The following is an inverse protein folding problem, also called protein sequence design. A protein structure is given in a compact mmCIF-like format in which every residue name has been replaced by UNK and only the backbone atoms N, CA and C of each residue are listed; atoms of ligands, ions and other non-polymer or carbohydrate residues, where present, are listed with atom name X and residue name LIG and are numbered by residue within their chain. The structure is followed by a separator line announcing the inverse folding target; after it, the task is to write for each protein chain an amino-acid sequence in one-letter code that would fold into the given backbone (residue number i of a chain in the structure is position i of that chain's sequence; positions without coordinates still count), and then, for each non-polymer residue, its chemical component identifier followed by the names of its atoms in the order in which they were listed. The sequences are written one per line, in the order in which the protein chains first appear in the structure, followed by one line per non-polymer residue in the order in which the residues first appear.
data_IF_882291815203
#
_entry.id   IF_882291815203
#
_cell.length_a   1.000
_cell.length_b   1.000
_cell.length_c   1.000
_cell.angle_alpha   90.00
_cell.angle_beta   90.00
_cell.angle_gamma   90.00
#
_symmetry.space_group_name_H-M   'P 1'
#
loop_
_entity.id
_entity.type
_entity.pdbx_description
1 polymer ?
#
# COMPACT_ATOMS: atom_id res chain seq x y z
N UNK A 1 24.93 10.68 67.20
CA UNK A 1 26.14 10.47 66.09
C UNK A 1 25.62 9.31 65.04
N UNK A 2 25.21 9.89 63.67
CA UNK A 2 25.65 8.73 62.98
C UNK A 2 25.56 7.33 62.84
N UNK A 3 24.91 6.62 62.25
CA UNK A 3 25.21 6.35 60.35
C UNK A 3 23.82 5.12 59.92
N UNK A 4 23.04 6.00 58.64
CA UNK A 4 22.91 5.06 57.53
C UNK A 4 22.18 3.39 57.87
N UNK A 5 20.68 3.88 56.74
CA UNK A 5 20.41 3.54 55.40
C UNK A 5 20.47 2.19 55.23
N UNK A 6 19.47 1.45 54.64
CA UNK A 6 18.93 0.81 53.60
C UNK A 6 17.81 0.87 53.83
N UNK A 7 16.98 1.26 52.81
CA UNK A 7 15.51 0.90 51.94
C UNK A 7 15.82 -0.34 50.82
N UNK A 8 14.85 -0.93 51.06
CA UNK A 8 14.62 -1.84 50.06
C UNK A 8 13.53 -1.75 48.94
N UNK A 9 14.54 -0.83 48.33
CA UNK A 9 13.95 -0.63 46.59
C UNK A 9 13.60 -1.76 45.66
N UNK A 10 12.71 -2.19 45.92
CA UNK A 10 12.42 -3.18 44.61
C UNK A 10 12.86 -2.53 43.36
N UNK A 11 13.72 -2.79 42.79
CA UNK A 11 14.27 -2.45 41.37
C UNK A 11 13.67 -3.72 40.73
N UNK A 12 12.61 -3.54 39.97
CA UNK A 12 11.99 -4.58 38.91
C UNK A 12 12.92 -4.33 37.89
N UNK A 13 14.06 -4.56 37.88
CA UNK A 13 14.35 -5.22 36.51
C UNK A 13 13.54 -5.48 35.42
N UNK A 14 12.48 -4.99 34.66
CA UNK A 14 11.99 -5.25 33.47
C UNK A 14 13.22 -5.16 32.63
N UNK A 15 13.69 -6.59 32.57
CA UNK A 15 14.28 -7.37 31.66
C UNK A 15 13.49 -7.28 29.81
N UNK A 16 13.57 -5.64 29.57
CA UNK A 16 12.71 -6.16 28.34
C UNK A 16 13.66 -6.95 27.42
N UNK A 17 13.45 -8.38 27.31
CA UNK A 17 13.79 -8.77 26.35
C UNK A 17 13.43 -8.95 25.35
N UNK A 18 14.50 -8.08 24.53
CA UNK A 18 14.33 -7.61 23.35
C UNK A 18 13.97 -9.28 22.47
N UNK A 19 12.81 -9.62 22.25
CA UNK A 19 12.40 -10.71 21.38
C UNK A 19 12.74 -10.13 20.33
N UNK A 20 13.57 -11.16 19.41
CA UNK A 20 14.00 -10.53 18.25
C UNK A 20 13.03 -10.88 17.45
N UNK A 21 12.50 -9.11 17.05
CA UNK A 21 11.18 -9.57 16.08
C UNK A 21 11.36 -9.08 14.94
N UNK A 22 11.90 -10.84 14.75
CA UNK A 22 12.12 -11.34 12.76
C UNK A 22 11.09 -10.87 11.66
N UNK A 23 10.11 -10.47 12.19
CA UNK A 23 9.06 -9.69 11.32
C UNK A 23 9.04 -8.42 11.12
N UNK A 24 10.19 -7.84 11.41
CA UNK A 24 9.95 -6.41 11.70
C UNK A 24 11.06 -6.19 11.15
N UNK A 25 11.01 -5.10 9.97
CA UNK A 25 11.70 -4.26 9.03
C UNK A 25 12.52 -3.06 9.69
N UNK A 26 13.61 -2.64 9.31
CA UNK A 26 14.78 -1.91 10.15
C UNK A 26 13.93 -0.37 10.00
N UNK A 27 14.02 0.21 10.93
CA UNK A 27 14.00 1.92 10.90
C UNK A 27 14.25 2.99 9.30
N UNK A 28 15.58 2.48 9.37
CA UNK A 28 15.77 2.70 7.89
C UNK A 28 14.88 2.29 7.35
N UNK A 29 14.33 0.81 6.68
CA UNK A 29 13.23 0.60 5.23
C UNK A 29 11.75 1.35 5.90
N UNK A 30 10.99 1.55 7.20
CA UNK A 30 10.14 1.86 7.45
C UNK A 30 10.35 3.63 7.25
N UNK A 31 11.06 4.43 7.33
CA UNK A 31 11.28 5.78 7.04
C UNK A 31 11.56 5.72 5.49
N UNK A 32 11.86 4.77 5.05
CA UNK A 32 11.91 5.05 3.46
C UNK A 32 10.50 4.39 2.79
N UNK A 33 9.85 3.58 3.36
CA UNK A 33 8.66 3.59 2.83
C UNK A 33 7.42 4.91 2.94
N UNK A 34 7.77 5.31 4.51
CA UNK A 34 7.15 6.30 5.13
C UNK A 34 7.15 7.50 3.71
N UNK A 35 8.21 8.18 3.76
CA UNK A 35 8.94 9.17 2.26
C UNK A 35 8.27 8.60 1.52
N UNK A 36 8.25 7.43 0.80
CA UNK A 36 8.20 7.54 -0.82
C UNK A 36 6.18 7.11 -1.02
N UNK A 37 6.14 7.03 0.24
CA UNK A 37 4.29 6.93 0.38
C UNK A 37 4.05 8.53 -0.01
N UNK A 38 4.34 9.13 0.72
CA UNK A 38 4.51 10.39 0.48
C UNK A 38 4.40 11.38 -0.83
N UNK A 39 5.76 10.80 -1.35
CA UNK A 39 6.24 11.28 -2.67
C UNK A 39 5.59 10.79 -3.67
N UNK A 40 4.97 9.72 -3.65
CA UNK A 40 3.95 8.81 -4.86
C UNK A 40 3.01 9.56 -5.28
N UNK A 41 2.52 10.31 -4.19
CA UNK A 41 0.87 11.31 -4.42
C UNK A 41 1.49 12.66 -4.65
N UNK A 42 2.81 13.16 -4.51
CA UNK A 42 2.88 14.51 -5.54
C UNK A 42 3.55 13.98 -6.97
N UNK A 43 4.11 12.49 -7.33
CA UNK A 43 4.57 12.40 -8.17
C UNK A 43 3.25 11.83 -9.45
N UNK A 44 1.97 11.99 -9.16
CA UNK A 44 0.88 11.86 -10.31
C UNK A 44 0.65 13.26 -10.42
N UNK A 45 1.43 14.11 -9.96
CA UNK A 45 1.49 15.23 -10.78
C UNK A 45 2.76 15.80 -12.03
N UNK A 46 3.54 15.11 -11.81
CA UNK A 46 4.70 15.18 -12.75
C UNK A 46 4.20 14.61 -14.01
N UNK A 47 4.84 15.00 -15.03
CA UNK A 47 4.42 14.08 -16.67
C UNK A 47 5.26 12.67 -16.14
N UNK A 48 5.45 11.54 -17.35
CA UNK A 48 5.73 10.07 -16.92
C UNK A 48 7.34 9.71 -16.41
N UNK A 49 7.63 10.96 -17.85
CA UNK A 49 9.33 11.05 -17.68
C UNK A 49 9.80 11.65 -16.82
N UNK A 50 9.39 12.61 -16.22
CA UNK A 50 9.89 13.25 -14.90
C UNK A 50 9.52 12.11 -13.59
N UNK A 51 8.18 11.50 -13.62
CA UNK A 51 8.01 10.38 -12.57
C UNK A 51 8.57 9.53 -12.47
N UNK A 52 9.20 8.43 -13.86
CA UNK A 52 10.12 7.56 -13.92
C UNK A 52 11.47 8.12 -13.86
N UNK A 53 12.08 9.17 -14.05
CA UNK A 53 13.29 9.33 -13.36
C UNK A 53 13.30 9.37 -11.82
N UNK A 54 12.66 10.33 -11.53
CA UNK A 54 12.49 10.41 -9.65
C UNK A 54 12.41 8.93 -9.24
N UNK A 55 11.23 8.07 -9.39
CA UNK A 55 11.67 6.74 -8.94
C UNK A 55 12.50 5.80 -9.00
N UNK A 56 13.12 6.09 -10.11
CA UNK A 56 14.26 5.18 -10.51
C UNK A 56 15.61 5.94 -9.60
N UNK A 57 15.69 7.22 -9.74
CA UNK A 57 16.76 7.62 -8.21
C UNK A 57 16.48 7.54 -7.25
N UNK A 58 15.29 7.91 -7.05
CA UNK A 58 14.98 7.35 -5.30
C UNK A 58 15.02 5.81 -4.65
N UNK A 59 14.73 4.81 -5.84
CA UNK A 59 15.30 3.60 -5.56
C UNK A 59 16.88 3.37 -5.67
N UNK A 60 17.51 3.77 -6.36
CA UNK A 60 19.27 3.79 -7.00
C UNK A 60 19.21 4.28 -5.27
N UNK A 61 19.26 5.14 -5.21
CA UNK A 61 20.00 5.79 -3.34
C UNK A 61 19.43 5.02 -2.49
N UNK A 62 17.92 4.82 -2.35
CA UNK A 62 18.03 3.50 -1.17
C UNK A 62 18.11 2.30 -1.20
N UNK A 63 18.53 1.87 -2.18
CA UNK A 63 18.78 0.23 -2.26
C UNK A 63 20.63 0.45 -2.18
N UNK A 64 21.52 1.29 -2.49
CA UNK A 64 23.11 1.38 -2.33
C UNK A 64 23.04 1.31 -0.88
N UNK A 65 22.46 2.18 0.00
CA UNK A 65 22.51 2.13 1.47
C UNK A 65 21.93 0.94 2.15
N UNK A 66 21.17 0.39 1.56
CA UNK A 66 20.01 -0.62 2.67
C UNK A 66 21.18 -1.70 3.04
N UNK A 67 21.73 -2.30 2.07
CA UNK A 67 22.57 -3.26 2.95
C UNK A 67 23.56 -3.30 4.49
N UNK A 68 23.53 -1.85 4.72
CA UNK A 68 24.53 -1.18 5.80
C UNK A 68 23.46 -1.21 7.03
N UNK A 69 22.00 -0.66 6.26
CA UNK A 69 20.88 -0.30 7.72
C UNK A 69 19.85 -1.23 7.49
N UNK A 70 19.35 -2.40 6.73
CA UNK A 70 18.69 -3.55 7.11
C UNK A 70 18.94 -4.59 8.31
N UNK A 71 17.79 -4.66 9.00
CA UNK A 71 17.84 -5.97 9.83
C UNK A 71 17.49 -7.37 9.51
N UNK A 72 16.79 -7.25 8.10
CA UNK A 72 16.77 -8.34 7.23
C UNK A 72 16.83 -7.88 5.83
N UNK A 73 18.47 -7.86 5.25
CA UNK A 73 18.60 -7.45 3.68
C UNK A 73 17.82 -8.21 2.57
N UNK A 74 17.39 -9.20 2.62
CA UNK A 74 16.53 -10.25 1.59
C UNK A 74 15.58 -9.79 1.53
N UNK A 75 14.49 -9.63 2.47
CA UNK A 75 12.96 -9.16 3.14
C UNK A 75 13.18 -7.76 2.50
N UNK A 76 13.72 -7.04 3.36
CA UNK A 76 13.65 -5.82 2.70
C UNK A 76 14.09 -5.06 1.64
N UNK A 77 14.99 -5.70 0.55
CA UNK A 77 15.24 -5.51 -0.46
C UNK A 77 14.08 -6.07 -1.21
N UNK A 78 13.58 -6.71 -1.08
CA UNK A 78 12.09 -7.56 -1.47
C UNK A 78 10.65 -6.37 -1.62
N UNK A 79 10.99 -5.96 -0.05
CA UNK A 79 9.65 -4.91 -0.24
C UNK A 79 9.85 -3.32 -0.55
N UNK A 80 11.18 -3.03 -0.55
CA UNK A 80 11.58 -1.31 -1.45
C UNK A 80 11.27 -1.70 -2.72
N UNK A 81 12.13 -2.83 -3.33
CA UNK A 81 11.49 -3.41 -4.86
C UNK A 81 10.03 -3.31 -5.37
N UNK A 82 10.27 -4.07 -4.56
CA UNK A 82 8.30 -3.95 -4.87
C UNK A 82 7.92 -2.75 -4.88
N UNK A 83 7.52 -1.92 -3.91
CA UNK A 83 7.08 -1.01 -3.78
C UNK A 83 7.30 0.08 -4.67
N UNK A 84 8.40 0.49 -5.47
CA UNK A 84 9.06 1.05 -6.05
C UNK A 84 8.90 1.08 -7.72
N UNK A 85 9.05 -0.56 -7.89
CA UNK A 85 8.50 -1.33 -9.05
C UNK A 85 6.62 -1.19 -9.41
N UNK A 86 6.35 -1.19 -8.27
CA UNK A 86 4.35 -1.16 -8.37
C UNK A 86 3.72 0.67 -8.69
N UNK A 87 5.00 1.41 -8.34
CA UNK A 87 4.82 3.17 -9.02
C UNK A 87 5.21 3.09 -10.13
N UNK A 88 6.36 2.56 -10.43
CA UNK A 88 7.44 2.25 -11.54
C UNK A 88 6.25 2.10 -12.66
N UNK A 89 5.68 0.88 -12.97
CA UNK A 89 4.78 0.50 -13.40
C UNK A 89 3.77 0.84 -13.97
N UNK A 90 2.96 1.40 -13.03
CA UNK A 90 1.80 2.51 -12.87
C UNK A 90 2.49 3.59 -14.00
N UNK A 91 3.92 4.17 -13.61
CA UNK A 91 3.53 5.17 -14.87
C UNK A 91 4.10 4.93 -16.48
N UNK A 92 4.98 3.48 -16.44
CA UNK A 92 5.59 2.94 -17.40
C UNK A 92 4.19 2.55 -18.43
N UNK A 93 3.22 2.22 -17.73
CA UNK A 93 2.07 1.90 -18.44
C UNK A 93 1.21 2.83 -19.43
N UNK A 94 1.39 3.88 -18.84
CA UNK A 94 0.84 4.86 -19.57
C UNK A 94 1.48 5.51 -20.33
N UNK A 95 2.81 5.66 -20.46
CA UNK A 95 4.03 5.88 -21.62
C UNK A 95 3.89 5.27 -22.76
N UNK A 96 2.96 4.06 -22.88
CA UNK A 96 3.49 3.14 -23.79
C UNK A 96 4.33 2.40 -24.18
N UNK A 97 5.06 2.08 -22.27
CA UNK A 97 6.31 0.95 -22.64
C UNK A 97 6.26 -0.39 -22.84
N UNK A 98 7.14 -0.76 -22.90
CA UNK A 98 7.19 -2.71 -23.19
C UNK A 98 5.96 -3.04 -22.03
N UNK A 99 4.75 -3.79 -22.63
CA UNK A 99 4.20 -4.44 -21.70
C UNK A 99 4.08 -5.41 -21.38
N UNK A 100 4.86 -6.07 -23.08
CA UNK A 100 5.11 -7.75 -22.15
C UNK A 100 6.89 -7.74 -21.19
N UNK A 101 7.44 -6.97 -21.39
CA UNK A 101 8.41 -6.93 -20.30
C UNK A 101 8.04 -6.49 -18.97
N UNK A 102 7.28 -5.47 -19.14
CA UNK A 102 7.07 -4.82 -17.51
C UNK A 102 6.07 -6.02 -17.13
N UNK A 103 5.29 -6.84 -17.51
CA UNK A 103 4.61 -8.12 -17.44
C UNK A 103 5.40 -9.12 -16.57
N UNK A 104 6.32 -8.98 -17.49
CA UNK A 104 7.67 -9.98 -17.09
C UNK A 104 8.59 -10.05 -15.62
N UNK A 105 8.63 -8.85 -15.76
CA UNK A 105 9.35 -8.30 -14.37
C UNK A 105 8.84 -8.04 -13.25
N UNK A 106 7.11 -7.98 -13.56
CA UNK A 106 5.92 -7.96 -12.44
C UNK A 106 6.27 -9.63 -11.88
N UNK A 107 5.98 -10.36 -13.10
CA UNK A 107 5.81 -11.88 -12.51
C UNK A 107 7.41 -12.47 -11.99
N UNK A 108 8.53 -12.19 -12.66
CA UNK A 108 9.72 -12.27 -11.63
C UNK A 108 9.83 -11.71 -9.91
N UNK A 109 9.09 -10.65 -10.34
CA UNK A 109 8.97 -9.77 -8.60
C UNK A 109 8.08 -10.67 -7.89
N UNK A 110 6.80 -10.97 -8.59
CA UNK A 110 6.04 -11.95 -7.32
C UNK A 110 7.04 -13.22 -7.44
N UNK A 111 7.18 -14.39 -8.03
CA UNK A 111 7.78 -15.94 -8.01
C UNK A 111 8.30 -15.01 -6.64
N UNK A 112 9.52 -14.20 -7.00
CA UNK A 112 10.81 -14.15 -5.51
C UNK A 112 9.94 -13.34 -4.14
N UNK A 113 9.22 -13.03 -4.13
CA UNK A 113 8.30 -12.77 -3.16
C UNK A 113 7.63 -13.51 -2.33
N UNK A 114 6.89 -14.51 -3.27
CA UNK A 114 6.26 -16.01 -2.79
C UNK A 114 7.61 -17.22 -2.42
N UNK A 115 8.22 -17.12 -2.92
CA UNK A 115 9.58 -17.95 -2.40
C UNK A 115 10.08 -17.54 -1.21
N UNK A 116 9.83 -15.92 -0.92
CA UNK A 116 10.95 -15.68 -0.04
C UNK A 116 10.25 -16.54 0.98
N UNK A 117 8.82 -15.75 1.08
CA UNK A 117 7.90 -16.24 2.17
C UNK A 117 7.99 -17.44 2.46
N UNK A 118 7.53 -18.53 1.70
CA UNK A 118 7.24 -20.23 0.92
C UNK A 118 8.51 -20.92 1.89
N UNK A 119 10.04 -20.11 2.34
CA UNK A 119 11.16 -20.64 2.46
C UNK A 119 11.06 -20.11 3.97
N UNK A 120 10.31 -19.34 4.34
CA UNK A 120 10.84 -18.69 5.97
C UNK A 120 9.48 -18.92 6.71
N UNK A 121 9.66 -19.74 8.36
CA UNK A 121 8.39 -19.40 9.03
C UNK A 121 7.36 -17.96 9.73
N UNK A 122 6.59 -18.02 9.21
CA UNK A 122 5.59 -16.75 9.47
C UNK A 122 5.35 -16.06 10.49
N UNK A 123 6.63 -15.98 11.57
CA UNK A 123 7.12 -15.28 12.96
C UNK A 123 8.25 -14.53 12.27
N UNK A 124 9.01 -15.04 11.02
CA UNK A 124 9.85 -14.50 10.31
C UNK A 124 9.82 -13.26 9.00
N UNK A 125 8.21 -13.35 8.75
CA UNK A 125 7.77 -12.28 7.54
C UNK A 125 6.75 -11.17 7.90
N UNK A 126 7.58 -10.01 7.67
CA UNK A 126 6.69 -8.29 8.11
C UNK A 126 5.67 -8.48 7.36
N UNK A 127 4.29 -7.24 8.00
CA UNK A 127 3.41 -7.16 7.23
C UNK A 127 3.48 -6.86 6.09
N UNK A 128 4.76 -5.70 5.85
CA UNK A 128 4.65 -4.80 4.35
C UNK A 128 5.34 -5.86 3.54
N UNK A 129 5.89 -7.19 3.84
CA UNK A 129 6.42 -8.28 2.80
C UNK A 129 5.24 -8.56 2.54
N UNK A 130 4.15 -9.30 3.50
CA UNK A 130 2.64 -9.65 2.78
C UNK A 130 2.01 -8.97 1.77
N UNK A 131 2.15 -7.18 2.31
CA UNK A 131 0.88 -6.68 1.70
C UNK A 131 1.95 -6.54 0.65
N UNK A 132 3.31 -6.27 0.19
CA UNK A 132 3.68 -6.16 -1.15
C UNK A 132 3.67 -7.16 -2.03
N UNK A 133 3.87 -8.36 -1.31
CA UNK A 133 3.43 -9.23 -2.37
C UNK A 133 2.20 -9.57 -2.97
N UNK A 134 1.20 -9.20 -2.01
CA UNK A 134 -0.19 -8.87 -2.32
C UNK A 134 -0.29 -8.02 -3.66
N UNK A 135 -0.08 -7.04 -2.90
CA UNK A 135 0.04 -5.47 -4.40
C UNK A 135 0.91 -6.45 -6.08
N UNK A 136 2.23 -6.54 -5.81
CA UNK A 136 2.70 -7.28 -7.26
C UNK A 136 2.34 -8.09 -7.32
N UNK A 137 1.34 -9.17 -7.20
CA UNK A 137 0.70 -10.18 -7.21
C UNK A 137 -0.92 -9.26 -7.91
N UNK A 138 -1.54 -9.05 -7.65
CA UNK A 138 -2.76 -7.66 -7.91
C UNK A 138 -2.35 -7.13 -9.35
N UNK A 139 -1.24 -6.31 -9.46
CA UNK A 139 -0.45 -5.80 -10.47
C UNK A 139 -0.35 -7.20 -11.58
N UNK A 140 0.11 -8.09 -11.37
CA UNK A 140 0.71 -9.02 -12.31
C UNK A 140 -0.80 -9.33 -12.89
N UNK A 141 -1.90 -9.63 -12.13
CA UNK A 141 -3.47 -10.59 -12.82
C UNK A 141 -4.07 -9.66 -13.53
N UNK A 142 -3.77 -8.27 -13.58
CA UNK A 142 -4.96 -7.31 -13.75
C UNK A 142 -4.93 -7.16 -15.26
N UNK A 143 -4.22 -8.08 -15.97
CA UNK A 143 -4.37 -8.04 -17.33
C UNK A 143 -4.28 -9.61 -17.78
N UNK A 144 -4.41 -10.55 -17.09
CA UNK A 144 -4.61 -11.98 -16.97
C UNK A 144 -5.62 -12.86 -16.55
N UNK A 145 -6.45 -13.28 -17.28
CA UNK A 145 -8.07 -14.09 -16.53
C UNK A 145 -7.28 -15.30 -16.01
N UNK A 146 -6.23 -15.82 -16.46
CA UNK A 146 -6.17 -16.96 -15.97
C UNK A 146 -4.99 -16.69 -14.70
N UNK A 147 -4.10 -16.01 -14.47
CA UNK A 147 -3.38 -15.10 -13.40
C UNK A 147 -4.70 -15.01 -12.49
N UNK A 148 -5.63 -14.39 -12.68
CA UNK A 148 -6.91 -13.64 -11.95
C UNK A 148 -7.66 -14.75 -11.28
N UNK A 149 -7.90 -16.26 -11.89
CA UNK A 149 -8.17 -16.94 -11.22
C UNK A 149 -7.17 -18.26 -10.28
N UNK A 150 -6.07 -18.16 -10.71
CA UNK A 150 -4.90 -18.80 -9.81
C UNK A 150 -4.46 -18.05 -8.82
N UNK A 151 -4.57 -16.48 -8.43
CA UNK A 151 -3.79 -16.04 -7.56
C UNK A 151 -4.85 -15.19 -7.02
N UNK A 152 -6.23 -15.06 -6.86
CA UNK A 152 -7.05 -14.23 -6.71
C UNK A 152 -7.14 -14.22 -5.03
N UNK A 153 -7.35 -15.49 -4.62
CA UNK A 153 -7.57 -15.98 -3.23
C UNK A 153 -5.96 -15.84 -2.27
N UNK A 154 -4.91 -15.66 -2.99
CA UNK A 154 -3.62 -15.59 -2.65
C UNK A 154 -3.53 -14.44 -2.44
N UNK A 155 -3.55 -13.35 -2.98
CA UNK A 155 -3.44 -11.99 -2.46
C UNK A 155 -4.89 -11.51 -1.24
N UNK A 156 -5.51 -12.20 -1.77
CA UNK A 156 -6.32 -11.91 0.04
C UNK A 156 -5.57 -12.26 1.15
N UNK A 157 -5.25 -13.72 0.84
CA UNK A 157 -4.49 -14.46 1.60
C UNK A 157 -3.25 -13.49 2.20
N UNK A 158 -2.34 -12.96 1.67
CA UNK A 158 -1.82 -11.96 1.27
C UNK A 158 -1.68 -10.67 2.48
N UNK A 159 -3.62 -9.88 2.50
CA UNK A 159 -3.44 -8.25 3.04
C UNK A 159 -3.90 -9.58 4.54
N UNK A 160 -4.74 -10.35 4.01
CA UNK A 160 -5.01 -10.56 5.67
C UNK A 160 -4.10 -11.13 6.97
N UNK A 161 -2.78 -11.92 6.22
CA UNK A 161 -1.77 -12.12 6.72
C UNK A 161 -1.10 -10.80 7.36
N UNK A 162 -0.72 -9.88 6.27
CA UNK A 162 -0.03 -8.85 6.97
C UNK A 162 -1.03 -8.11 8.17
N UNK A 163 -2.60 -8.33 8.19
CA UNK A 163 -2.98 -7.78 9.39
C UNK A 163 -3.00 -8.48 10.53
N UNK A 164 -2.52 -9.61 10.15
CA UNK A 164 -2.31 -10.96 11.29
C UNK A 164 -1.17 -10.64 11.68
N UNK A 165 0.29 -10.06 11.27
CA UNK A 165 1.60 -9.27 11.55
C UNK A 165 1.06 -8.22 12.34
N UNK A 166 0.79 -7.23 11.96
CA UNK A 166 0.11 -5.85 12.16
C UNK A 166 -1.26 -5.48 12.53
N UNK A 167 -1.90 -5.67 13.66
CA UNK A 167 -3.29 -5.67 14.06
C UNK A 167 -3.67 -3.73 13.76
N UNK A 168 -2.70 -2.97 13.95
CA UNK A 168 -2.74 -1.59 13.16
C UNK A 168 -2.34 -1.29 12.26
N UNK A 169 -2.01 -2.43 10.80
CA UNK A 169 -1.43 -1.56 9.78
C UNK A 169 -2.48 -1.43 8.51
N UNK A 170 -2.62 -0.10 8.91
CA UNK A 170 -3.17 0.71 8.21
C UNK A 170 -3.44 0.31 6.08
N UNK A 171 -2.34 -0.10 5.68
CA UNK A 171 -2.12 -0.12 4.48
C UNK A 171 -2.83 -1.87 4.16
N UNK A 172 -2.66 -2.43 5.43
CA UNK A 172 -2.84 -4.14 4.86
C UNK A 172 -4.71 -3.92 4.99
N UNK A 173 -5.26 -3.18 6.04
CA UNK A 173 -6.62 -3.06 6.10
C UNK A 173 -7.33 -2.47 4.63
N UNK A 174 -6.85 -1.39 3.76
CA UNK A 174 -7.20 -0.57 2.69
C UNK A 174 -7.02 -1.35 1.54
N UNK A 175 -6.02 -2.38 1.19
CA UNK A 175 -5.55 -3.13 0.40
C UNK A 175 -6.65 -4.38 0.29
N UNK A 176 -6.66 -5.07 1.75
CA UNK A 176 -7.48 -6.00 2.00
C UNK A 176 -9.57 -5.35 1.43
N UNK A 177 -9.24 -4.19 1.58
CA UNK A 177 -10.73 -3.40 1.74
C UNK A 177 -10.70 -3.38 -0.21
N UNK A 178 -9.87 -2.82 -1.16
CA UNK A 178 -9.89 -2.71 -2.60
C UNK A 178 -10.12 -4.36 -3.03
N UNK A 179 -9.51 -5.38 -2.82
CA UNK A 179 -9.97 -6.63 -3.02
C UNK A 179 -11.25 -6.98 -2.66
N UNK A 180 -11.74 -6.47 -1.63
CA UNK A 180 -13.10 -7.00 -1.70
C UNK A 180 -14.20 -6.27 -2.13
N UNK A 181 -13.74 -4.89 -2.47
CA UNK A 181 -14.80 -3.91 -3.50
C UNK A 181 -14.84 -4.63 -4.56
N UNK A 182 -13.68 -5.55 -5.10
CA UNK A 182 -13.73 -5.58 -6.50
C UNK A 182 -14.07 -7.06 -6.70
N UNK A 183 -14.18 -8.08 -5.57
CA UNK A 183 -14.27 -9.61 -5.80
C UNK A 183 -15.90 -10.05 -5.48
N UNK A 184 -16.34 -10.60 -6.36
CA UNK A 184 -18.19 -10.98 -6.22
C UNK A 184 -17.87 -11.37 -5.31
N UNK A 185 -19.85 -11.42 -4.77
CA UNK A 185 -20.31 -11.83 -3.61
C UNK A 185 -20.03 -12.93 -3.30
N UNK A 186 -20.12 -13.98 -4.41
CA UNK A 186 -20.31 -15.43 -4.07
C UNK A 186 -18.41 -15.81 -3.31
N UNK A 187 -17.71 -14.97 -3.99
CA UNK A 187 -16.14 -15.05 -3.24
C UNK A 187 -15.74 -14.43 -2.50
N UNK A 188 -16.76 -13.83 -1.40
CA UNK A 188 -16.54 -13.04 -0.15
C UNK A 188 -16.37 -11.32 -0.27
N UNK A 189 -16.89 -11.38 -1.70
CA UNK A 189 -16.63 -9.56 -1.69
C UNK A 189 -17.70 -8.84 -1.36
N UNK A 190 -18.26 -7.70 -1.81
CA UNK A 190 -18.87 -6.62 -1.16
C UNK A 190 -18.54 -5.31 -0.24
N UNK A 191 -19.29 -4.28 -0.90
CA UNK A 191 -19.19 -3.33 -0.46
C UNK A 191 -19.01 -3.00 0.65
N UNK A 192 -19.87 -3.31 1.56
CA UNK A 192 -19.93 -3.21 3.30
C UNK A 192 -18.84 -3.70 3.66
N UNK A 193 -18.23 -5.07 3.43
CA UNK A 193 -17.02 -5.59 3.45
C UNK A 193 -15.90 -5.08 3.21
N UNK A 194 -15.91 -3.93 2.27
CA UNK A 194 -14.83 -3.07 2.05
C UNK A 194 -14.86 -1.79 3.02
N UNK A 195 -16.04 -1.50 3.03
CA UNK A 195 -16.16 0.03 3.90
C UNK A 195 -15.62 -0.12 5.42
N UNK A 196 -16.40 -1.07 5.38
CA UNK A 196 -15.77 -1.82 7.31
C UNK A 196 -13.79 -1.57 7.41
N UNK A 197 -13.33 -2.25 6.17
CA UNK A 197 -12.21 -2.57 6.55
C UNK A 197 -11.35 -0.94 5.74
N UNK A 198 -11.97 -0.16 5.06
CA UNK A 198 -11.37 1.28 5.36
C UNK A 198 -11.37 2.17 6.18
N UNK A 199 -12.80 1.55 6.93
CA UNK A 199 -12.83 2.38 8.72
C UNK A 199 -12.30 1.90 9.67
N UNK A 200 -11.38 0.47 9.62
CA UNK A 200 -10.11 0.05 10.01
C UNK A 200 -9.09 0.68 9.72
N UNK A 201 -8.73 0.83 8.59
CA UNK A 201 -7.60 1.87 7.98
C UNK A 201 -7.45 2.80 8.45
N UNK A 202 -8.24 3.51 8.54
CA UNK A 202 -8.55 4.78 8.80
C UNK A 202 -8.13 5.30 10.85
N UNK A 203 -8.69 4.17 11.27
CA UNK A 203 -7.87 4.07 12.73
C UNK A 203 -6.62 4.11 12.95
N UNK A 204 -6.01 3.16 11.87
CA UNK A 204 -4.85 2.41 12.14
C UNK A 204 -3.68 3.55 11.69
N UNK A 205 -4.09 4.24 10.46
CA UNK A 205 -3.25 5.68 9.67
C UNK A 205 -2.45 6.46 10.52
N UNK A 206 -1.38 5.84 10.30
CA UNK A 206 -0.28 7.04 11.53
C UNK A 206 0.47 7.93 11.01
N UNK A 207 0.35 7.88 9.62
CA UNK A 207 0.95 9.06 8.67
C UNK A 207 0.10 9.80 8.01
N UNK A 208 0.60 10.91 7.29
CA UNK A 208 0.16 11.67 6.36
C UNK A 208 -0.52 10.62 5.52
N UNK A 209 0.43 10.15 4.78
CA UNK A 209 0.77 9.01 3.65
C UNK A 209 -0.50 7.76 3.73
N UNK A 210 -0.44 7.60 4.91
CA UNK A 210 -1.39 6.68 5.02
C UNK A 210 -3.35 7.04 5.41
N UNK A 211 -2.89 8.15 6.13
CA UNK A 211 -4.22 9.19 6.08
C UNK A 211 -4.78 9.46 4.61
N UNK A 212 -4.01 9.86 3.87
CA UNK A 212 -4.14 9.85 2.34
C UNK A 212 -5.00 9.00 1.52
N UNK A 213 -4.40 7.62 1.61
CA UNK A 213 -4.74 6.47 1.11
C UNK A 213 -6.33 5.92 1.46
N UNK A 214 -6.55 6.15 3.19
CA UNK A 214 -7.32 5.49 3.91
C UNK A 214 -8.82 6.30 3.49
N UNK A 215 -8.82 7.98 3.68
CA UNK A 215 -9.43 8.58 3.33
C UNK A 215 -9.66 8.46 1.64
N UNK A 216 -9.29 8.14 0.44
CA UNK A 216 -9.41 8.11 -0.85
C UNK A 216 -10.15 6.97 -1.11
N UNK A 217 -9.74 5.84 -0.27
CA UNK A 217 -10.76 4.63 -0.84
C UNK A 217 -11.80 4.50 0.14
N UNK A 218 -12.23 5.22 1.25
CA UNK A 218 -13.21 5.53 2.58
C UNK A 218 -14.27 6.50 1.78
N UNK A 219 -13.65 7.56 0.86
CA UNK A 219 -14.48 8.57 0.28
C UNK A 219 -15.65 7.57 -0.80
N UNK A 220 -14.41 6.94 -1.64
CA UNK A 220 -15.16 6.24 -2.96
C UNK A 220 -15.83 5.44 -2.78
N UNK A 221 -15.59 4.34 -1.82
CA UNK A 221 -16.93 3.54 -1.39
C UNK A 221 -17.96 4.45 -0.97
N UNK A 222 -18.31 5.80 -0.25
CA UNK A 222 -19.18 6.43 0.40
C UNK A 222 -19.71 6.62 -0.79
N UNK A 223 -19.13 7.27 -1.98
CA UNK A 223 -19.27 8.07 -3.25
C UNK A 223 -20.60 6.34 -3.74
N UNK A 224 -20.00 5.35 -4.16
CA UNK A 224 -20.25 3.92 -4.40
C UNK A 224 -21.61 3.53 -3.94
N UNK A 225 -21.89 4.17 -2.40
CA UNK A 225 -23.07 3.72 -1.39
C UNK A 225 -24.22 4.87 -1.72
N UNK A 226 -23.82 5.64 -2.70
CA UNK A 226 -25.01 7.36 -2.80
C UNK A 226 -24.90 7.95 -1.40
N UNK A 227 -23.47 7.98 -1.02
CA UNK A 227 -23.39 8.91 0.62
C UNK A 227 -22.39 9.72 -0.17
N UNK A 228 -23.05 10.96 -0.86
CA UNK A 228 -22.21 11.92 -1.42
C UNK A 228 -21.57 13.24 -0.56
N UNK A 229 -22.07 13.62 0.31
CA UNK A 229 -21.58 14.21 1.81
C UNK A 229 -20.76 13.72 2.40
N UNK A 230 -20.65 12.16 2.43
CA UNK A 230 -19.70 11.38 3.32
C UNK A 230 -18.56 11.56 2.53
N UNK A 231 -18.77 11.26 0.94
CA UNK A 231 -17.54 10.95 0.18
C UNK A 231 -17.12 12.16 -0.11
N UNK A 232 -17.07 13.47 -0.24
CA UNK A 232 -16.72 15.07 -0.27
C UNK A 232 -15.98 15.53 1.00
N UNK A 233 -16.56 15.36 1.96
CA UNK A 233 -15.79 15.04 3.52
C UNK A 233 -14.52 14.55 3.64
N UNK A 234 -14.46 13.10 3.14
CA UNK A 234 -13.30 12.80 3.11
C UNK A 234 -12.15 12.97 2.20
N UNK A 235 -12.96 13.33 0.94
CA UNK A 235 -11.87 13.83 -0.33
C UNK A 235 -11.30 14.98 0.53
N UNK A 236 -12.18 16.08 1.22
CA UNK A 236 -11.69 17.47 2.04
C UNK A 236 -10.46 16.76 2.92
N UNK A 237 -10.98 16.10 3.33
CA UNK A 237 -9.62 15.65 4.72
C UNK A 237 -8.59 15.27 4.00
N UNK A 238 -8.62 14.76 2.58
CA UNK A 238 -7.57 13.92 2.28
C UNK A 238 -6.73 15.57 1.47
N UNK A 239 -7.34 16.52 0.63
CA UNK A 239 -7.33 17.33 0.50
C UNK A 239 -6.35 17.95 1.78
N UNK A 240 -7.07 18.56 2.82
CA UNK A 240 -6.05 19.00 4.24
C UNK A 240 -4.79 18.83 4.70
N UNK A 241 -4.29 17.64 4.37
CA UNK A 241 -3.27 16.87 4.41
C UNK A 241 -2.06 17.41 3.39
N UNK A 242 -2.17 18.23 2.34
CA UNK A 242 -1.58 18.91 1.57
C UNK A 242 -0.01 18.21 0.90
N UNK A 243 -0.42 17.24 0.56
CA UNK A 243 0.06 16.28 -0.06
C UNK A 243 0.35 16.15 -1.66
N UNK A 244 -0.52 17.03 -2.26
CA UNK A 244 -0.80 17.42 -3.48
C UNK A 244 -2.47 17.27 -3.81
N UNK A 245 -3.00 18.17 -4.73
CA UNK A 245 -4.43 17.90 -5.08
C UNK A 245 -4.52 16.99 -6.40
N UNK A 246 -4.00 17.23 -7.36
CA UNK A 246 -4.43 16.60 -8.76
C UNK A 246 -5.30 15.31 -8.54
N UNK A 247 -4.83 14.53 -7.65
CA UNK A 247 -5.41 12.82 -7.59
C UNK A 247 -7.05 13.17 -7.25
N UNK A 248 -7.16 14.32 -6.31
CA UNK A 248 -8.62 14.61 -5.77
C UNK A 248 -9.29 15.17 -6.86
N UNK A 249 -8.53 16.57 -7.61
CA UNK A 249 -9.14 17.21 -8.41
C UNK A 249 -9.87 16.49 -9.29
N UNK A 250 -8.69 15.47 -10.05
CA UNK A 250 -9.24 14.08 -11.13
C UNK A 250 -10.51 13.38 -10.04
N UNK A 251 -10.39 12.95 -9.00
CA UNK A 251 -11.30 11.94 -8.48
C UNK A 251 -12.52 12.84 -8.56
N UNK A 252 -13.00 13.86 -8.16
CA UNK A 252 -13.77 15.32 -7.54
C UNK A 252 -14.92 14.97 -9.02
N UNK A 253 -13.78 15.31 -10.44
CA UNK A 253 -14.34 15.36 -11.77
C UNK A 253 -15.14 14.40 -12.22
N UNK A 254 -14.22 12.89 -11.85
CA UNK A 254 -15.58 11.67 -11.94
C UNK A 254 -16.54 11.46 -11.27
N UNK A 255 -16.38 11.94 -10.19
CA UNK A 255 -17.53 11.98 -9.13
C UNK A 255 -18.71 12.76 -9.69
N UNK A 256 -18.50 13.97 -10.21
CA UNK A 256 -19.25 14.91 -10.88
C UNK A 256 -19.78 14.46 -12.23
N UNK A 257 -19.32 13.50 -13.03
CA UNK A 257 -20.07 12.50 -14.02
C UNK A 257 -20.53 11.05 -13.49
N UNK A 258 -20.51 11.29 -12.57
CA UNK A 258 -21.31 9.90 -12.06
C UNK A 258 -20.25 8.74 -11.71
N UNK A 259 -19.03 8.88 -12.12
CA UNK A 259 -18.51 7.67 -11.89
C UNK A 259 -17.06 7.95 -10.35
N UNK A 260 -17.21 6.81 -9.54
CA UNK A 260 -16.47 6.73 -8.67
C UNK A 260 -14.68 6.53 -9.07
N UNK A 261 -13.91 6.77 -8.45
CA UNK A 261 -12.44 6.39 -8.69
C UNK A 261 -12.13 4.77 -8.90
N UNK A 262 -13.61 3.97 -8.35
CA UNK A 262 -12.85 2.67 -8.78
C UNK A 262 -13.15 2.30 -9.61
N UNK A 263 -14.31 2.78 -10.21
CA UNK A 263 -14.88 2.65 -11.65
C UNK A 263 -13.95 3.48 -12.62
N UNK A 264 -13.03 4.50 -12.35
CA UNK A 264 -12.13 5.30 -13.30
C UNK A 264 -10.92 4.46 -13.35
N UNK A 265 -10.51 3.77 -12.14
CA UNK A 265 -9.01 2.65 -12.45
C UNK A 265 -9.26 1.52 -13.01
N UNK A 266 -10.35 0.76 -13.20
CA UNK A 266 -11.27 0.10 -14.30
C UNK A 266 -11.21 0.44 -15.71
N UNK A 267 -11.66 1.56 -15.95
CA UNK A 267 -12.33 1.52 -17.14
C UNK A 267 -11.44 3.24 -17.70
N UNK A 268 -9.91 3.62 -17.25
CA UNK A 268 -9.44 5.04 -17.37
C UNK A 268 -9.53 5.96 -19.15
N UNK A 269 -9.21 4.68 -19.82
CA UNK A 269 -9.36 5.23 -21.42
C UNK A 269 -10.82 5.36 -21.62
N UNK A 270 -11.76 4.60 -21.46
CA UNK A 270 -13.01 5.32 -21.75
C UNK A 270 -13.90 6.60 -20.79
N UNK A 271 -13.57 6.55 -19.69
CA UNK A 271 -13.82 7.53 -18.78
C UNK A 271 -12.59 8.93 -19.24
N UNK A 272 -12.05 9.42 -19.63
CA UNK A 272 -10.55 10.26 -20.02
C UNK A 272 -11.77 10.73 -21.36
N UNK A 273 -12.01 9.80 -22.17
CA UNK A 273 -12.84 10.29 -23.52
C UNK A 273 -14.09 11.24 -22.96
N UNK A 274 -14.55 10.39 -22.08
CA UNK A 274 -15.89 11.61 -21.52
C UNK A 274 -15.84 12.48 -20.83
N UNK A 275 -14.31 12.84 -19.95
CA UNK A 275 -13.89 13.75 -19.49
C UNK A 275 -13.50 14.87 -19.99
N UNK A 276 -13.15 14.79 -21.58
CA UNK A 276 -12.33 15.50 -22.39
C UNK A 276 -13.57 16.12 -23.60
N UNK A 277 -14.72 15.56 -23.92
CA UNK A 277 -16.02 16.54 -24.08
C UNK A 277 -16.30 17.22 -23.93
N UNK A 278 -15.81 18.01 -22.92
CA UNK A 278 -16.02 19.49 -22.36
C UNK A 278 -15.49 20.36 -22.83
#
# INVERSE_FOLDING_TARGET
MKKLLLGLGFVFFAGFIFASDAGVISDYTRQKIDEFVTERIKLKSADEETALNSIEHIKNETLSHLKENALDYEQEECILQSIYFTEFYEHALNSKGNQKDLRDKMKKQMERNIKLIEKRSQNKISAWMYLVTGDVTSYYMTRSLTATFLYGFKVKSFYEKSIEQDKSFSSGYVNLGNWLFYAPGIFGGGKDKALKNYKKGIKCAVNPGEQYLAFIAYSQINYENKKKDVALEYLEKARGLNLGSKGIDLIQRCNEKGYSNFQYLRNRSGIDEELEEE
#
